data_IF_311067538312
#
_entry.id   IF_311067538312
#
_cell.length_a   1.000
_cell.length_b   1.000
_cell.length_c   1.000
_cell.angle_alpha   90.00
_cell.angle_beta   90.00
_cell.angle_gamma   90.00
#
_symmetry.space_group_name_H-M   'P 1'
#
loop_
_entity.id
_entity.type
_entity.pdbx_description
1 polymer ?
#
# COMPACT_ATOMS: atom_id res chain seq x y z
N UNK A 1 17.42 -56.47 1.30
CA UNK A 1 16.79 -57.21 2.18
C UNK A 1 16.46 -56.41 3.52
N UNK A 2 15.62 -54.94 3.97
CA UNK A 2 14.86 -54.79 4.83
C UNK A 2 13.82 -53.64 5.28
N UNK A 3 12.66 -54.30 5.10
CA UNK A 3 11.59 -52.92 5.16
C UNK A 3 11.75 -52.57 6.36
N UNK A 4 11.19 -51.13 6.53
CA UNK A 4 10.11 -50.55 7.49
C UNK A 4 8.99 -49.92 6.87
N UNK A 5 7.82 -50.49 7.02
CA UNK A 5 6.57 -49.99 7.23
C UNK A 5 6.07 -49.08 8.18
N UNK A 6 6.07 -48.20 8.65
CA UNK A 6 5.12 -47.48 9.69
C UNK A 6 4.07 -46.78 8.75
N UNK A 7 2.58 -47.31 9.01
CA UNK A 7 1.47 -46.36 8.56
C UNK A 7 1.17 -45.95 10.11
N UNK A 8 0.35 -44.70 10.34
CA UNK A 8 -0.43 -43.94 11.36
C UNK A 8 -1.56 -43.35 10.30
N UNK A 9 -2.87 -43.79 10.37
CA UNK A 9 -3.28 -43.36 11.30
C UNK A 9 -4.43 -41.85 10.84
N UNK A 10 -4.96 -42.51 9.77
CA UNK A 10 -6.60 -40.90 9.20
C UNK A 10 -7.40 -40.75 10.73
N UNK A 11 -7.71 -39.89 11.06
CA UNK A 11 -8.86 -39.91 12.14
C UNK A 11 -9.80 -38.86 11.05
N UNK A 12 -10.54 -39.11 10.73
CA UNK A 12 -12.13 -38.72 10.00
C UNK A 12 -12.68 -38.06 11.11
N UNK A 13 -12.39 -36.85 11.45
CA UNK A 13 -13.43 -36.17 12.05
C UNK A 13 -15.08 -35.83 11.09
N UNK A 14 -16.09 -36.55 11.11
CA UNK A 14 -16.98 -35.89 10.51
C UNK A 14 -18.16 -34.92 11.57
N UNK A 15 -18.15 -34.10 10.79
CA UNK A 15 -18.83 -32.69 12.06
C UNK A 15 -20.66 -32.26 10.65
N UNK A 16 -21.37 -32.43 11.78
CA UNK A 16 -22.87 -32.11 11.35
C UNK A 16 -23.13 -30.95 10.81
N UNK A 17 -23.65 -30.64 9.84
CA UNK A 17 -24.08 -29.39 9.52
C UNK A 17 -25.58 -29.03 10.37
N UNK A 18 -25.77 -27.58 10.33
CA UNK A 18 -27.25 -26.84 10.90
C UNK A 18 -27.51 -25.95 9.66
N UNK A 19 -28.30 -26.25 8.98
CA UNK A 19 -29.17 -25.12 7.95
C UNK A 19 -30.01 -24.48 8.59
N UNK A 20 -29.64 -23.10 8.66
CA UNK A 20 -30.83 -21.91 9.31
C UNK A 20 -31.32 -21.49 7.80
N UNK A 21 -32.75 -21.70 7.82
CA UNK A 21 -33.73 -21.25 7.28
C UNK A 21 -33.94 -19.93 7.67
N UNK A 22 -34.22 -18.77 6.80
CA UNK A 22 -34.24 -17.31 7.11
C UNK A 22 -35.02 -16.27 6.27
N UNK A 23 -36.20 -16.73 5.89
CA UNK A 23 -37.21 -15.50 5.04
C UNK A 23 -37.13 -14.17 5.21
N UNK A 24 -36.93 -13.73 3.66
CA UNK A 24 -38.16 -12.50 3.55
C UNK A 24 -37.67 -10.92 3.45
N UNK A 25 -37.25 -10.41 3.17
CA UNK A 25 -37.73 -8.80 2.27
C UNK A 25 -39.31 -8.34 2.63
N UNK A 26 -39.17 -7.47 2.61
CA UNK A 26 -38.58 -6.18 1.97
C UNK A 26 -38.67 -4.73 2.18
N UNK A 27 -38.21 -3.69 1.96
CA UNK A 27 -38.60 -2.03 1.44
C UNK A 27 -38.56 -0.97 3.03
N UNK A 28 -37.60 -0.13 2.24
CA UNK A 28 -37.75 1.24 2.33
C UNK A 28 -36.90 1.82 1.69
N UNK A 29 -37.44 2.90 0.72
CA UNK A 29 -36.36 3.95 -0.22
C UNK A 29 -35.81 4.84 0.75
N UNK A 30 -34.48 5.34 0.46
CA UNK A 30 -34.05 6.64 0.71
C UNK A 30 -33.10 7.78 -0.83
N UNK A 31 -33.97 8.67 -0.91
CA UNK A 31 -33.69 9.52 -2.28
C UNK A 31 -32.30 9.73 -1.62
N UNK A 32 -31.38 9.98 -2.98
CA UNK A 32 -30.00 9.94 -3.71
C UNK A 32 -29.70 11.55 -3.71
N UNK A 33 -29.26 12.79 -2.41
CA UNK A 33 -29.19 13.54 -2.44
C UNK A 33 -27.75 14.16 -2.85
N UNK A 34 -27.77 14.47 -4.09
CA UNK A 34 -25.92 14.64 -4.92
C UNK A 34 -25.56 15.52 -3.89
N UNK A 35 -24.41 14.75 -3.51
CA UNK A 35 -23.52 16.06 -2.83
C UNK A 35 -21.69 15.50 -3.52
N UNK A 36 -21.58 16.13 -4.89
CA UNK A 36 -20.95 16.46 -5.32
C UNK A 36 -19.38 16.30 -4.42
N UNK A 37 -18.26 16.63 -4.23
CA UNK A 37 -16.82 16.86 -3.54
C UNK A 37 -15.96 17.13 -4.66
N UNK A 38 -14.99 18.09 -4.86
CA UNK A 38 -14.52 18.36 -6.04
C UNK A 38 -12.92 17.56 -5.77
N UNK A 39 -13.10 17.45 -6.97
CA UNK A 39 -11.11 17.49 -7.22
C UNK A 39 -9.79 17.99 -6.60
N UNK A 40 -9.19 17.01 -5.88
CA UNK A 40 -7.87 17.40 -4.96
C UNK A 40 -7.13 18.74 -5.87
N UNK A 41 -7.14 19.78 -6.28
CA UNK A 41 -5.43 20.01 -7.36
C UNK A 41 -4.50 20.15 -6.06
N UNK A 42 -3.24 20.34 -6.44
CA UNK A 42 -2.15 20.36 -5.57
C UNK A 42 -1.68 21.54 -5.48
N UNK A 43 -1.39 21.82 -4.30
CA UNK A 43 -0.58 23.47 -3.74
C UNK A 43 0.45 24.11 -4.40
N UNK A 44 0.76 25.18 -5.07
CA UNK A 44 2.21 25.90 -5.27
C UNK A 44 2.66 26.35 -3.85
N UNK A 45 3.64 26.45 -3.14
CA UNK A 45 4.01 27.11 -2.28
C UNK A 45 4.45 28.46 -2.02
N UNK A 46 5.18 28.87 -0.03
CA UNK A 46 5.21 29.78 -0.52
C UNK A 46 4.63 31.04 -0.43
N UNK A 47 4.59 31.68 1.32
CA UNK A 47 5.35 33.03 1.84
C UNK A 47 4.41 33.87 2.34
N UNK A 48 4.59 34.04 3.47
CA UNK A 48 3.65 35.22 4.15
C UNK A 48 3.79 35.53 5.64
N UNK A 49 5.02 35.71 6.64
CA UNK A 49 4.48 35.73 7.71
C UNK A 49 3.41 36.36 8.65
N UNK A 50 2.75 35.99 9.47
CA UNK A 50 2.15 37.38 10.60
C UNK A 50 2.21 36.43 11.44
N UNK A 51 3.14 36.84 12.90
CA UNK A 51 2.74 36.25 14.02
C UNK A 51 1.27 37.01 14.99
N UNK A 52 0.82 36.70 15.41
CA UNK A 52 -0.53 36.97 16.36
C UNK A 52 -0.22 37.75 17.51
N UNK A 53 -1.03 38.96 17.50
CA UNK A 53 -0.74 39.99 18.98
C UNK A 53 -0.78 39.30 20.26
N UNK A 54 -0.11 39.57 20.84
CA UNK A 54 0.11 39.19 22.37
C UNK A 54 -0.88 40.18 23.31
N UNK A 55 -1.70 39.85 23.73
CA UNK A 55 -2.49 41.12 24.73
C UNK A 55 -2.30 40.21 25.61
N UNK A 56 -1.33 41.27 26.55
CA UNK A 56 -0.70 40.76 28.52
C UNK A 56 0.17 41.13 28.58
N UNK A 57 0.05 42.00 29.61
CA UNK A 57 1.58 42.42 30.04
C UNK A 57 2.87 41.57 30.74
N UNK A 58 3.69 41.32 29.72
CA UNK A 58 4.87 40.76 30.14
C UNK A 58 5.59 40.59 28.93
N UNK A 59 5.82 41.53 28.29
CA UNK A 59 6.93 41.80 27.36
C UNK A 59 8.45 42.02 28.01
N UNK A 60 9.22 40.89 28.27
CA UNK A 60 10.32 41.54 28.98
C UNK A 60 11.85 41.31 27.43
N UNK A 61 12.37 42.40 27.75
CA UNK A 61 12.90 42.45 26.14
C UNK A 61 14.65 41.99 26.71
N UNK A 62 15.19 41.34 25.50
CA UNK A 62 16.72 41.24 26.32
C UNK A 62 17.50 42.17 25.22
N UNK A 63 18.30 42.74 25.76
CA UNK A 63 19.39 43.76 25.06
C UNK A 63 19.95 43.19 24.22
N UNK A 64 20.26 44.27 23.20
CA UNK A 64 21.46 44.16 22.20
C UNK A 64 22.47 44.30 22.94
N UNK A 65 23.16 43.32 21.52
CA UNK A 65 24.74 43.82 21.76
C UNK A 65 25.35 43.24 20.65
N UNK A 66 25.54 44.04 19.18
CA UNK A 66 26.23 42.92 18.37
C UNK A 66 27.71 43.80 18.00
N UNK A 67 28.55 43.07 17.62
CA UNK A 67 29.54 43.04 16.87
C UNK A 67 29.63 42.71 15.74
N UNK A 68 30.15 43.63 14.79
CA UNK A 68 30.14 43.04 13.08
C UNK A 68 31.16 41.92 12.89
N UNK A 69 30.37 41.24 11.79
CA UNK A 69 31.00 40.73 10.11
C UNK A 69 32.40 40.19 10.57
N UNK A 70 32.71 38.96 9.94
CA UNK A 70 33.67 38.72 9.15
C UNK A 70 33.13 37.81 8.33
N UNK A 71 33.24 38.09 6.81
CA UNK A 71 32.67 36.83 6.09
C UNK A 71 33.81 35.97 5.38
N UNK A 72 33.60 34.70 5.62
CA UNK A 72 34.24 33.45 4.66
C UNK A 72 33.06 32.90 4.24
N UNK A 73 33.06 32.57 2.93
CA UNK A 73 31.87 31.77 2.19
C UNK A 73 32.89 30.07 2.32
N UNK A 74 32.49 29.64 3.12
CA UNK A 74 32.46 28.12 2.79
C UNK A 74 31.75 27.50 2.09
N UNK A 75 31.77 27.87 1.01
CA UNK A 75 31.05 26.53 -0.10
C UNK A 75 31.58 24.85 0.06
N UNK A 76 31.45 24.26 0.85
CA UNK A 76 31.58 23.08 0.93
C UNK A 76 30.15 22.45 0.89
N UNK A 77 29.22 22.90 -0.09
CA UNK A 77 28.05 21.42 -0.37
C UNK A 77 28.87 19.91 -0.63
N UNK A 78 28.74 18.98 0.38
CA UNK A 78 29.06 17.50 0.06
C UNK A 78 28.59 17.64 -1.45
N UNK A 79 29.29 17.20 -2.17
CA UNK A 79 29.33 16.37 -3.49
C UNK A 79 27.83 15.45 -3.10
N UNK A 80 26.93 15.77 -3.59
CA UNK A 80 25.40 14.82 -3.69
C UNK A 80 26.11 13.56 -4.36
N UNK A 81 25.56 12.76 -3.41
CA UNK A 81 26.03 11.09 -3.52
C UNK A 81 24.32 10.80 -4.69
N UNK A 82 24.14 11.56 -5.51
CA UNK A 82 23.56 11.18 -6.64
C UNK A 82 23.94 9.78 -7.10
N UNK A 83 23.29 8.88 -6.16
CA UNK A 83 22.88 7.78 -6.47
C UNK A 83 22.47 7.32 -8.03
N UNK A 84 22.60 6.54 -8.77
CA UNK A 84 22.26 7.01 -10.12
C UNK A 84 20.75 6.63 -10.52
N UNK A 85 19.47 7.83 -10.34
CA UNK A 85 19.27 7.79 -11.54
C UNK A 85 18.03 6.70 -11.66
N UNK A 86 17.23 6.52 -10.94
CA UNK A 86 16.14 5.51 -11.28
C UNK A 86 14.97 5.65 -10.14
N UNK A 87 14.12 6.57 -10.69
CA UNK A 87 12.78 7.19 -9.98
C UNK A 87 12.25 5.54 -9.84
N UNK A 88 11.29 5.90 -8.62
CA UNK A 88 10.66 4.29 -8.29
C UNK A 88 9.13 3.91 -9.27
N UNK A 89 9.28 4.87 -10.12
CA UNK A 89 8.47 5.32 -10.75
C UNK A 89 8.33 4.43 -12.39
N UNK A 90 9.50 3.55 -12.23
CA UNK A 90 10.08 2.84 -13.09
C UNK A 90 9.28 1.08 -13.53
N UNK A 91 8.60 1.17 -12.34
CA UNK A 91 7.81 -0.63 -11.93
C UNK A 91 7.40 -1.02 -13.48
N UNK A 92 6.99 -2.29 -14.54
CA UNK A 92 6.07 -2.49 -14.81
C UNK A 92 5.42 -3.31 -14.28
N UNK A 93 3.64 -2.94 -14.13
CA UNK A 93 3.07 -3.77 -13.49
C UNK A 93 2.43 -5.30 -14.31
N UNK A 94 2.87 -5.76 -15.40
CA UNK A 94 2.74 -6.81 -15.98
C UNK A 94 3.82 -6.65 -17.72
N UNK A 95 3.66 -8.01 -17.78
CA UNK A 95 3.73 -9.38 -17.59
C UNK A 95 4.78 -9.60 -15.86
N UNK A 96 4.28 -10.85 -15.41
CA UNK A 96 4.57 -10.58 -13.71
C UNK A 96 6.17 -10.30 -13.98
N UNK A 97 6.52 -11.32 -15.25
CA UNK A 97 8.37 -11.36 -15.30
C UNK A 97 8.92 -9.39 -15.44
N UNK A 98 8.21 -8.82 -16.26
CA UNK A 98 8.68 -7.45 -16.29
C UNK A 98 8.28 -6.86 -15.16
N UNK A 99 6.97 -7.31 -14.28
CA UNK A 99 7.35 -6.45 -12.84
C UNK A 99 8.53 -7.05 -12.19
N UNK A 100 8.54 -8.22 -12.02
CA UNK A 100 10.08 -8.50 -11.21
C UNK A 100 11.26 -8.26 -11.87
N UNK A 101 11.48 -8.06 -12.95
CA UNK A 101 12.78 -7.22 -13.55
C UNK A 101 13.14 -5.82 -13.18
N UNK A 102 12.27 -5.62 -13.22
CA UNK A 102 11.63 -3.97 -13.02
C UNK A 102 12.10 -3.71 -11.74
N UNK A 103 11.37 -4.54 -10.69
CA UNK A 103 11.33 -4.44 -9.45
C UNK A 103 12.79 -4.50 -9.12
N UNK A 104 13.19 -5.44 -9.21
CA UNK A 104 15.18 -5.85 -9.12
C UNK A 104 15.93 -4.67 -9.71
N UNK A 105 15.59 -3.75 -10.86
CA UNK A 105 16.20 -3.22 -11.02
C UNK A 105 16.09 -1.97 -10.59
N UNK A 106 15.08 -1.48 -9.66
CA UNK A 106 14.63 -0.62 -9.23
C UNK A 106 15.20 -0.50 -7.77
N UNK A 107 14.73 -2.12 -6.86
CA UNK A 107 15.35 -2.12 -5.99
C UNK A 107 17.26 -2.46 -5.20
N UNK A 108 17.21 -2.95 -6.33
CA UNK A 108 18.95 -3.27 -6.35
C UNK A 108 19.93 -2.29 -6.62
N UNK A 109 19.06 -0.86 -6.86
CA UNK A 109 20.10 0.39 -7.36
C UNK A 109 20.48 0.95 -5.47
N UNK A 110 19.57 0.74 -4.76
CA UNK A 110 19.54 0.96 -3.51
C UNK A 110 20.69 0.47 -2.73
N UNK A 111 20.84 -1.07 -2.98
CA UNK A 111 21.89 -1.94 -2.27
C UNK A 111 22.64 -2.02 -2.65
N UNK A 112 24.39 -2.00 -1.80
CA UNK A 112 25.46 -2.55 -2.15
C UNK A 112 25.50 -3.51 -2.38
N UNK A 113 26.02 -4.23 -3.85
CA UNK A 113 26.03 -5.29 -4.69
C UNK A 113 24.34 -5.71 -5.13
N UNK A 114 23.62 -5.15 -5.06
CA UNK A 114 22.40 -5.55 -5.75
C UNK A 114 21.39 -6.10 -5.41
N UNK A 115 21.48 -6.65 -4.19
CA UNK A 115 20.42 -7.63 -3.33
C UNK A 115 19.61 -7.04 -2.41
N UNK A 116 18.17 -7.03 -2.17
CA UNK A 116 17.60 -6.08 -0.95
C UNK A 116 18.00 -7.45 0.11
N UNK A 117 18.16 -6.44 1.25
CA UNK A 117 18.09 -7.62 2.81
C UNK A 117 17.94 -6.11 3.64
N UNK A 118 17.17 -6.88 4.51
CA UNK A 118 17.14 -6.52 5.66
C UNK A 118 17.49 -5.22 6.54
N UNK A 119 18.70 -5.86 6.30
CA UNK A 119 19.67 -4.61 6.94
C UNK A 119 19.96 -3.85 6.37
N UNK A 120 19.58 -3.12 5.56
CA UNK A 120 20.10 -1.73 4.76
C UNK A 120 20.39 -0.89 5.34
N UNK A 121 20.76 0.56 4.77
CA UNK A 121 20.84 1.77 5.25
C UNK A 121 19.80 1.85 5.42
N UNK A 122 19.31 2.51 6.68
CA UNK A 122 17.97 3.60 6.48
C UNK A 122 17.53 4.48 4.97
N UNK A 123 18.26 4.90 4.79
CA UNK A 123 18.12 5.53 3.52
C UNK A 123 17.58 4.17 2.09
N UNK A 124 18.50 3.14 2.51
CA UNK A 124 17.71 2.15 0.94
C UNK A 124 16.94 1.62 1.87
N UNK A 125 16.07 1.23 2.85
CA UNK A 125 14.87 0.71 3.78
C UNK A 125 13.72 2.01 2.85
N UNK A 126 14.12 3.23 3.71
CA UNK A 126 13.09 4.37 3.35
C UNK A 126 12.92 4.00 1.70
N UNK A 127 13.72 4.39 0.74
CA UNK A 127 13.76 3.96 -0.80
C UNK A 127 13.28 2.62 -0.84
N UNK A 128 12.95 1.53 -0.34
CA UNK A 128 12.57 0.23 -0.98
C UNK A 128 10.74 0.57 -0.05
N UNK A 129 10.83 0.98 0.75
CA UNK A 129 9.37 1.01 1.53
C UNK A 129 8.63 2.33 0.35
N UNK A 130 9.39 2.95 -0.34
CA UNK A 130 8.47 4.43 -1.14
C UNK A 130 8.43 3.10 -2.27
N UNK A 131 9.71 2.34 -2.95
CA UNK A 131 9.12 1.73 -4.04
C UNK A 131 7.78 0.54 -4.40
N UNK A 132 7.64 -0.38 -3.09
CA UNK A 132 6.79 -0.74 -2.62
C UNK A 132 5.21 -0.40 -2.63
N UNK A 133 5.52 1.24 -2.14
CA UNK A 133 4.13 2.17 -1.95
C UNK A 133 4.23 2.21 -3.61
N UNK A 134 4.61 2.58 -4.54
CA UNK A 134 4.54 3.00 -5.95
C UNK A 134 3.85 1.86 -6.40
N UNK A 135 4.46 0.77 -6.39
CA UNK A 135 3.80 -1.04 -6.70
C UNK A 135 2.48 -1.08 -6.41
N UNK A 136 1.85 -0.86 -5.35
CA UNK A 136 0.68 -1.47 -4.44
C UNK A 136 -0.24 0.08 -5.25
N UNK A 137 -0.38 1.00 -5.64
CA UNK A 137 -0.97 1.97 -5.64
C UNK A 137 -0.93 2.30 -7.66
N UNK A 138 0.12 1.57 -8.17
CA UNK A 138 -0.03 1.53 -9.77
C UNK A 138 -0.15 0.86 -10.52
N UNK A 139 0.02 -0.67 -9.34
CA UNK A 139 0.14 -1.99 -10.19
C UNK A 139 -0.92 -2.72 -9.21
N UNK A 140 -1.79 -2.66 -7.98
CA UNK A 140 -2.37 -3.04 -7.14
C UNK A 140 -1.55 -3.95 -6.29
N UNK A 141 -2.12 -4.34 -5.12
CA UNK A 141 -1.36 -5.46 -3.62
C UNK A 141 -0.86 -6.42 -4.18
N UNK A 142 -1.44 -7.12 -5.04
CA UNK A 142 -1.57 -9.17 -5.67
C UNK A 142 0.07 -8.84 -6.21
N UNK A 143 0.07 -7.74 -7.11
CA UNK A 143 1.47 -7.30 -7.87
C UNK A 143 2.48 -7.65 -7.18
N UNK A 144 2.64 -7.21 -5.86
CA UNK A 144 3.48 -6.84 -4.60
C UNK A 144 3.73 -7.99 -4.03
N UNK A 145 3.18 -8.56 -3.35
CA UNK A 145 2.64 -10.19 -3.00
C UNK A 145 3.07 -11.18 -4.02
N UNK A 146 3.11 -11.14 -5.26
CA UNK A 146 3.66 -12.13 -6.47
C UNK A 146 5.40 -11.81 -6.05
N UNK A 147 5.78 -10.40 -6.24
CA UNK A 147 7.09 -10.19 -6.54
C UNK A 147 7.77 -10.64 -5.18
N UNK A 148 6.81 -10.08 -4.16
CA UNK A 148 7.50 -10.87 -3.19
C UNK A 148 7.80 -12.25 -2.89
N UNK A 149 7.46 -12.73 -3.35
CA UNK A 149 7.24 -14.36 -3.57
C UNK A 149 8.41 -14.77 -4.41
N UNK A 150 8.82 -13.92 -5.12
CA UNK A 150 10.18 -14.27 -5.85
C UNK A 150 11.47 -14.13 -5.19
N UNK A 151 11.00 -13.57 -4.39
CA UNK A 151 12.32 -13.27 -3.02
C UNK A 151 12.56 -14.70 -1.60
N UNK A 152 13.88 -14.07 -1.52
CA UNK A 152 14.52 -15.46 -0.19
C UNK A 152 13.49 -15.42 0.88
N UNK A 153 12.68 -15.76 1.44
CA UNK A 153 12.16 -16.70 3.07
C UNK A 153 12.60 -14.98 4.29
N UNK A 154 13.44 -14.81 4.23
CA UNK A 154 14.49 -13.01 4.95
C UNK A 154 13.51 -11.92 4.56
N UNK A 155 13.60 -11.87 3.64
CA UNK A 155 12.98 -10.70 2.66
C UNK A 155 11.84 -10.45 2.29
N UNK A 156 11.14 -11.93 1.85
CA UNK A 156 9.73 -11.84 1.59
C UNK A 156 8.82 -11.54 2.65
N UNK A 157 9.01 -11.66 3.72
CA UNK A 157 8.08 -10.93 4.93
C UNK A 157 8.21 -9.63 5.02
N UNK A 158 9.38 -9.13 4.76
CA UNK A 158 9.17 -7.48 5.14
C UNK A 158 8.96 -6.92 3.89
N UNK A 159 8.76 -7.23 2.85
CA UNK A 159 8.33 -6.78 1.10
C UNK A 159 6.70 -7.01 1.68
N UNK A 160 6.57 -8.00 2.21
CA UNK A 160 5.00 -8.04 2.52
C UNK A 160 4.21 -7.26 3.46
N UNK A 161 4.45 -6.84 4.43
CA UNK A 161 4.61 -5.90 5.39
C UNK A 161 4.55 -4.60 5.05
N UNK A 162 5.22 -4.42 4.23
CA UNK A 162 5.20 -2.60 3.25
C UNK A 162 3.94 -2.51 2.75
N UNK A 163 4.10 -3.71 1.85
CA UNK A 163 3.08 -3.79 1.22
C UNK A 163 1.46 -3.79 1.88
N UNK A 164 1.51 -4.20 2.89
CA UNK A 164 0.23 -4.23 3.67
C UNK A 164 -0.11 -2.87 4.47
N UNK A 165 1.50 -2.30 4.62
CA UNK A 165 1.34 -1.10 5.08
C UNK A 165 0.72 0.20 4.08
N UNK A 166 1.37 -0.09 2.58
CA UNK A 166 1.10 0.37 1.80
C UNK A 166 -0.39 0.60 0.70
N UNK A 167 -1.37 -0.53 1.77
CA UNK A 167 -2.67 -0.51 1.54
C UNK A 167 -3.52 0.57 2.50
N UNK A 168 -2.74 1.34 3.14
CA UNK A 168 -3.56 2.45 4.10
C UNK A 168 -5.00 1.99 4.54
N UNK A 169 -5.96 2.96 4.44
CA UNK A 169 -7.21 2.43 4.82
C UNK A 169 -8.07 1.83 4.51
N UNK A 170 -7.35 0.77 3.17
CA UNK A 170 -7.86 -0.77 3.13
C UNK A 170 -7.26 -1.46 3.99
N UNK A 171 -6.07 -1.63 4.56
CA UNK A 171 -5.73 -2.38 5.79
C UNK A 171 -6.38 -2.20 7.04
N UNK A 172 -7.14 -1.47 7.72
CA UNK A 172 -7.60 -0.84 8.73
C UNK A 172 -9.56 -1.23 8.72
N UNK A 173 -9.15 -2.16 6.85
CA UNK A 173 -10.89 -2.33 7.46
C UNK A 173 -11.29 -4.25 8.05
N UNK A 174 -12.36 -4.49 8.33
CA UNK A 174 -12.68 -5.80 8.75
C UNK A 174 -12.87 -7.04 7.99
N UNK A 175 -12.82 -8.01 8.34
CA UNK A 175 -12.90 -8.66 7.05
C UNK A 175 -14.46 -8.91 6.77
N UNK A 176 -15.10 -10.09 5.84
CA UNK A 176 -16.13 -10.03 5.24
C UNK A 176 -16.57 -9.00 5.05
N UNK A 177 -16.48 -7.96 4.39
CA UNK A 177 -16.99 -6.23 3.96
C UNK A 177 -17.61 -6.97 2.21
N UNK A 178 -18.66 -6.89 2.03
CA UNK A 178 -19.27 -7.08 0.89
C UNK A 178 -18.92 -5.59 -0.08
N UNK A 179 -19.03 -5.80 -1.33
CA UNK A 179 -18.57 -4.38 -2.22
C UNK A 179 -19.15 -3.30 -1.81
N UNK A 180 -20.39 -3.56 -1.88
CA UNK A 180 -21.52 -1.99 -1.17
C UNK A 180 -21.10 -1.51 0.05
N UNK A 181 -20.31 -2.40 0.69
CA UNK A 181 -20.10 -2.20 2.22
C UNK A 181 -18.57 -1.42 1.86
N UNK A 182 -17.45 -1.42 1.01
CA UNK A 182 -16.58 -0.52 0.60
C UNK A 182 -17.11 0.40 -0.28
N UNK A 183 -17.73 0.35 -1.25
CA UNK A 183 -18.33 1.68 -1.71
C UNK A 183 -19.11 2.62 -0.56
N UNK A 184 -19.75 1.98 0.10
CA UNK A 184 -20.60 3.13 1.02
C UNK A 184 -19.43 3.37 2.15
N UNK A 185 -17.68 3.37 2.14
CA UNK A 185 -16.80 3.64 2.60
C UNK A 185 -16.32 4.83 1.79
N UNK A 186 -16.66 4.88 0.64
CA UNK A 186 -16.37 5.81 -0.45
C UNK A 186 -15.12 5.35 -0.76
N UNK A 187 -15.00 4.19 -1.19
CA UNK A 187 -13.45 3.76 -2.02
C UNK A 187 -13.89 3.26 -2.64
N UNK A 188 -12.96 2.85 -4.01
CA UNK A 188 -13.08 2.52 -5.49
C UNK A 188 -12.55 1.10 -5.95
N UNK A 189 -12.89 1.31 -7.35
CA UNK A 189 -12.65 -0.13 -7.90
C UNK A 189 -11.15 -1.04 -7.04
N UNK A 190 -10.23 0.03 -7.39
CA UNK A 190 -8.51 -0.35 -6.80
C UNK A 190 -8.58 -1.02 -5.55
N UNK A 191 -9.24 -0.17 -4.59
CA UNK A 191 -9.67 -0.52 -3.23
C UNK A 191 -10.30 -1.89 -2.84
N UNK A 192 -11.15 -1.78 -3.60
CA UNK A 192 -11.76 -3.56 -3.66
C UNK A 192 -11.51 -4.49 -4.19
N UNK A 193 -10.60 -4.52 -5.26
CA UNK A 193 -9.69 -5.51 -5.70
C UNK A 193 -8.62 -6.09 -4.56
N UNK A 194 -8.40 -4.55 -4.04
CA UNK A 194 -6.98 -5.14 -3.05
C UNK A 194 -7.56 -5.78 -1.48
N UNK A 195 -8.54 -4.85 -1.45
CA UNK A 195 -9.33 -6.28 -0.27
C UNK A 195 -9.57 -6.92 -0.80
N UNK A 196 -10.04 -7.35 -1.70
CA UNK A 196 -10.72 -8.71 -2.31
C UNK A 196 -9.26 -10.24 -2.04
N UNK A 197 -8.17 -9.23 -2.23
CA UNK A 197 -6.92 -10.04 -1.96
C UNK A 197 -6.24 -10.04 -0.80
N UNK A 198 -6.54 -8.86 -0.12
CA UNK A 198 -5.64 -8.83 1.25
C UNK A 198 -6.67 -9.71 2.19
N UNK A 199 -7.99 -9.92 2.05
CA UNK A 199 -8.72 -11.15 2.55
C UNK A 199 -9.00 -12.45 2.12
N UNK A 200 -7.86 -13.00 1.42
CA UNK A 200 -7.45 -14.18 0.44
C UNK A 200 -9.25 -14.52 -0.24
N UNK A 201 -9.69 -13.71 -1.04
CA UNK A 201 -10.64 -13.81 -2.27
C UNK A 201 -12.19 -14.12 -1.42
N UNK A 202 -12.96 -13.26 -0.37
CA UNK A 202 -13.86 -13.81 -0.12
C UNK A 202 -14.92 -13.71 -1.41
N UNK A 203 -15.71 -14.78 -1.50
CA UNK A 203 -16.71 -15.27 -2.02
C UNK A 203 -17.85 -14.87 -2.63
N UNK A 204 -17.90 -13.50 -1.63
CA UNK A 204 -19.39 -12.60 -1.15
C UNK A 204 -18.93 -11.29 -2.24
N UNK A 205 -17.78 -11.37 -2.64
CA UNK A 205 -17.68 -10.04 -3.44
C UNK A 205 -17.35 -10.72 -5.11
N UNK A 206 -17.03 -11.56 -5.15
CA UNK A 206 -16.99 -12.19 -6.87
C UNK A 206 -18.07 -13.33 -6.70
N UNK A 207 -19.45 -12.74 -6.80
CA UNK A 207 -20.89 -13.90 -6.50
C UNK A 207 -20.84 -14.38 -7.71
N UNK A 208 -20.31 -14.66 -8.54
CA UNK A 208 -20.74 -15.36 -9.98
C UNK A 208 -19.48 -16.52 -10.26
N UNK A 209 -17.95 -16.16 -9.76
CA UNK A 209 -17.24 -16.88 -9.82
C UNK A 209 -16.47 -16.67 -10.68
N UNK A 210 -16.66 -15.64 -11.48
CA UNK A 210 -15.64 -15.72 -12.33
C UNK A 210 -14.11 -15.02 -12.67
N UNK A 211 -13.70 -14.38 -11.52
CA UNK A 211 -12.18 -14.14 -10.79
C UNK A 211 -12.98 -13.08 -10.50
N UNK A 212 -13.42 -12.01 -11.01
CA UNK A 212 -13.81 -10.52 -10.87
C UNK A 212 -14.46 -10.36 -9.84
N UNK A 213 -13.79 -9.60 -9.06
CA UNK A 213 -14.75 -8.87 -7.61
C UNK A 213 -15.38 -8.23 -8.08
N UNK A 214 -16.67 -7.60 -7.58
CA UNK A 214 -17.43 -6.37 -7.18
C UNK A 214 -17.44 -5.51 -8.81
N UNK A 215 -17.95 -6.42 -9.69
CA UNK A 215 -17.53 -6.20 -11.31
C UNK A 215 -19.16 -5.45 -11.57
N UNK A 216 -19.92 -6.03 -10.48
CA UNK A 216 -21.60 -5.33 -10.49
C UNK A 216 -21.81 -3.92 -10.16
N UNK A 217 -20.80 -3.44 -8.94
CA UNK A 217 -20.47 -2.46 -8.71
C UNK A 217 -20.19 -1.26 -9.13
N UNK A 218 -18.54 -1.83 -9.63
CA UNK A 218 -17.55 -1.18 -10.23
C UNK A 218 -17.50 -2.05 -11.90
N UNK A 219 -17.96 -1.44 -12.61
CA UNK A 219 -17.30 -2.45 -14.27
C UNK A 219 -16.39 -2.45 -14.70
N UNK A 220 -15.32 -1.71 -14.01
CA UNK A 220 -13.84 -1.25 -14.00
C UNK A 220 -12.72 -2.23 -13.46
N UNK A 221 -13.22 -2.87 -12.41
CA UNK A 221 -12.99 -3.48 -11.16
C UNK A 221 -11.72 -4.73 -11.80
N UNK A 222 -11.80 -5.51 -13.03
CA UNK A 222 -11.02 -5.81 -13.85
C UNK A 222 -10.10 -5.31 -14.18
N UNK A 223 -10.00 -4.12 -15.00
CA UNK A 223 -8.69 -3.22 -15.08
C UNK A 223 -7.84 -3.74 -13.94
N UNK A 224 -7.97 -3.72 -12.78
CA UNK A 224 -6.61 -3.70 -11.49
C UNK A 224 -6.59 -5.34 -10.89
N UNK A 225 -6.96 -6.02 -11.88
CA UNK A 225 -6.37 -7.58 -11.76
C UNK A 225 -5.20 -7.59 -12.31
N UNK A 226 -4.30 -8.30 -11.86
CA UNK A 226 -2.76 -8.96 -12.50
C UNK A 226 -2.90 -9.48 -13.72
N UNK A 227 -2.52 -9.07 -14.15
CA UNK A 227 -2.67 -9.61 -16.01
C UNK A 227 -1.41 -10.61 -15.95
N UNK A 228 -1.33 -11.69 -15.70
CA UNK A 228 -0.69 -12.56 -15.83
C UNK A 228 -0.59 -13.32 -17.16
#
# INVERSE_FOLDING_TARGET
MRSLVLGAALLLVAGCGETVDGSADPAAGATAETSARPSRTPAPGAGGGAQPPCTGAACDEPTSSGTPATEEPVSDEPAGDDAPGVSPVDVACAPFTSAVDSFDAVAGSAFPGGLVTEFGSPEAIAWLDATVDEVVERCGYQVMVDIAGEYPEEVSPVLLNSAVVALDEVSDLPPDLLCQDVEARGMGAKDAVDYWFLWQLPAAMDADADGVPCETVWPDAAEWLPQY
#
